data_IF_496232971058
#
_entry.id   IF_496232971058
#
_cell.length_a   1.000
_cell.length_b   1.000
_cell.length_c   1.000
_cell.angle_alpha   90.00
_cell.angle_beta   90.00
_cell.angle_gamma   90.00
#
_symmetry.space_group_name_H-M   'P 1'
#
loop_
_entity.id
_entity.type
_entity.pdbx_description
1 polymer ?
#
# COMPACT_ATOMS: atom_id res chain seq x y z
N UNK A 1 -14.37 15.27 18.73
CA UNK A 1 -13.82 14.97 17.51
C UNK A 1 -13.83 16.14 17.12
N UNK A 2 -13.09 16.94 16.52
CA UNK A 2 -12.60 17.89 15.69
C UNK A 2 -12.89 17.74 14.17
N UNK A 3 -13.64 18.54 13.81
CA UNK A 3 -14.01 18.22 12.05
C UNK A 3 -12.51 17.39 11.24
N UNK A 4 -11.49 18.14 11.92
CA UNK A 4 -10.02 17.05 11.14
C UNK A 4 -10.14 15.54 11.40
N UNK A 5 -10.42 15.44 12.71
CA UNK A 5 -10.00 14.50 13.03
C UNK A 5 -11.22 13.31 12.74
N UNK A 6 -12.30 13.85 12.90
CA UNK A 6 -13.37 13.17 11.72
C UNK A 6 -13.30 12.94 10.10
N UNK A 7 -12.23 13.73 9.67
CA UNK A 7 -11.92 13.47 8.22
C UNK A 7 -10.47 12.48 8.24
N UNK A 8 -9.76 12.64 8.56
CA UNK A 8 -8.54 11.77 8.90
C UNK A 8 -9.02 10.23 9.17
N UNK A 9 -9.97 10.08 10.72
CA UNK A 9 -11.01 8.90 10.72
C UNK A 9 -11.39 8.24 9.45
N UNK A 10 -12.38 9.31 8.75
CA UNK A 10 -13.14 8.78 7.74
C UNK A 10 -11.95 8.56 7.06
N UNK A 11 -10.73 9.17 6.35
CA UNK A 11 -9.86 8.62 5.22
C UNK A 11 -9.33 7.54 5.67
N UNK A 12 -8.41 7.24 6.77
CA UNK A 12 -8.43 6.01 7.47
C UNK A 12 -9.12 4.79 6.99
N UNK A 13 -10.45 4.48 7.42
CA UNK A 13 -11.64 3.60 7.40
C UNK A 13 -11.84 3.84 5.80
N UNK A 14 -11.75 4.65 5.10
CA UNK A 14 -12.17 4.40 3.57
C UNK A 14 -10.88 3.83 2.89
N UNK A 15 -10.11 4.17 3.26
CA UNK A 15 -8.63 3.36 2.77
C UNK A 15 -8.98 2.44 3.07
N UNK A 16 -9.10 1.47 3.99
CA UNK A 16 -8.92 0.42 4.64
C UNK A 16 -10.51 -0.95 4.16
N UNK A 17 -11.84 0.08 4.15
CA UNK A 17 -12.75 -0.42 3.06
C UNK A 17 -12.36 -1.19 2.20
N UNK A 18 -11.91 0.22 1.02
CA UNK A 18 -11.79 0.11 -0.63
C UNK A 18 -10.48 -1.08 -0.63
N UNK A 19 -9.30 -0.92 0.11
CA UNK A 19 -8.35 -2.25 0.19
C UNK A 19 -9.08 -3.50 0.18
N UNK A 20 -9.83 -3.63 0.98
CA UNK A 20 -10.67 -5.04 1.24
C UNK A 20 -11.81 -5.19 -0.08
N UNK A 21 -12.83 -4.30 -0.36
CA UNK A 21 -13.25 -4.32 -1.33
C UNK A 21 -12.53 -4.65 -2.68
N UNK A 22 -11.61 -4.03 -3.00
CA UNK A 22 -10.56 -4.45 -4.08
C UNK A 22 -10.00 -6.00 -4.34
N UNK A 23 -9.87 -6.57 -3.16
CA UNK A 23 -8.54 -7.50 -2.67
C UNK A 23 -9.38 -9.16 -3.26
N UNK A 24 -10.52 -9.29 -2.78
CA UNK A 24 -11.09 -10.72 -3.28
C UNK A 24 -10.49 -10.84 -5.13
N UNK A 25 -10.82 -9.49 -5.37
CA UNK A 25 -11.19 -9.89 -7.16
C UNK A 25 -9.71 -9.58 -7.87
N UNK A 26 -8.97 -8.73 -6.96
CA UNK A 26 -7.81 -8.12 -7.69
C UNK A 26 -7.11 -9.65 -8.87
N UNK A 27 -6.23 -10.72 -8.38
CA UNK A 27 -5.78 -11.55 -9.12
C UNK A 27 -6.74 -11.82 -10.10
N UNK A 28 -8.21 -12.12 -10.36
CA UNK A 28 -9.11 -12.41 -11.30
C UNK A 28 -8.69 -11.45 -12.61
N UNK A 29 -8.85 -10.20 -11.62
CA UNK A 29 -8.70 -9.05 -12.57
C UNK A 29 -8.08 -8.90 -13.40
N UNK A 30 -6.55 -9.25 -12.70
CA UNK A 30 -5.10 -8.91 -13.63
C UNK A 30 -5.03 -10.04 -14.28
N UNK A 31 -5.57 -11.53 -14.58
CA UNK A 31 -5.07 -12.48 -14.73
C UNK A 31 -6.39 -13.24 -16.12
N UNK A 32 -7.31 -13.46 -15.65
CA UNK A 32 -8.23 -12.77 -16.28
C UNK A 32 -9.38 -12.10 -17.11
N UNK A 33 -8.65 -10.94 -16.47
CA UNK A 33 -9.42 -9.52 -16.76
C UNK A 33 -10.83 -9.09 -16.80
N UNK A 34 -11.34 -8.11 -17.63
CA UNK A 34 -12.57 -7.92 -16.96
C UNK A 34 -13.76 -8.55 -17.54
N UNK A 35 -13.55 -9.06 -18.69
CA UNK A 35 -15.17 -10.23 -19.03
C UNK A 35 -14.96 -10.97 -18.01
N UNK A 36 -14.11 -11.96 -17.77
CA UNK A 36 -13.81 -12.91 -16.04
C UNK A 36 -14.51 -12.47 -14.71
N UNK A 37 -14.12 -11.00 -14.83
CA UNK A 37 -14.36 -10.25 -13.81
C UNK A 37 -16.03 -9.43 -13.32
N UNK A 38 -15.98 -9.44 -14.68
CA UNK A 38 -17.71 -8.89 -14.91
C UNK A 38 -19.08 -10.02 -14.91
N UNK A 39 -18.34 -11.19 -15.47
CA UNK A 39 -19.14 -12.01 -14.91
C UNK A 39 -18.82 -13.17 -13.59
N UNK A 40 -18.26 -13.08 -12.77
CA UNK A 40 -18.03 -13.56 -11.32
C UNK A 40 -18.73 -12.13 -10.87
N UNK A 41 -18.51 -10.87 -11.05
CA UNK A 41 -19.38 -10.01 -10.29
C UNK A 41 -20.87 -9.89 -10.58
N UNK A 42 -21.31 -10.40 -11.46
CA UNK A 42 -22.98 -10.35 -11.96
C UNK A 42 -23.05 -11.59 -11.41
N UNK A 43 -22.58 -13.15 -11.06
CA UNK A 43 -23.03 -14.19 -10.35
C UNK A 43 -22.97 -13.96 -8.80
N UNK A 44 -22.11 -13.17 -8.48
CA UNK A 44 -21.93 -13.00 -7.08
C UNK A 44 -22.97 -11.76 -5.87
N UNK A 45 -23.15 -11.20 -6.88
CA UNK A 45 -24.27 -9.96 -6.91
C UNK A 45 -24.96 -8.93 -7.91
N UNK A 46 -25.82 -7.74 -7.79
CA UNK A 46 -26.20 -6.90 -8.91
C UNK A 46 -25.37 -6.15 -9.16
N UNK A 47 -24.48 -5.83 -10.35
CA UNK A 47 -24.56 -4.66 -10.59
C UNK A 47 -25.37 -3.56 -11.01
N UNK A 48 -24.46 -2.03 -10.29
CA UNK A 48 -23.57 -1.58 -10.13
C UNK A 48 -22.93 -2.70 -8.69
N UNK A 49 -21.55 -2.82 -7.92
CA UNK A 49 -21.39 -2.95 -7.68
C UNK A 49 -21.43 -2.21 -5.80
N UNK A 50 -22.56 -1.91 -5.02
CA UNK A 50 -22.99 -1.37 -3.75
C UNK A 50 -22.19 -1.64 -2.28
N UNK A 51 -21.68 -3.05 -2.37
CA UNK A 51 -21.25 -3.72 -0.68
C UNK A 51 -20.04 -4.82 -1.14
N UNK A 52 -19.41 -5.30 -0.64
CA UNK A 52 -18.48 -6.05 -0.56
C UNK A 52 -18.82 -7.26 -1.31
N UNK A 53 -17.91 -7.79 -2.19
CA UNK A 53 -17.78 -8.83 -3.25
C UNK A 53 -18.39 -10.48 -2.35
N UNK A 54 -19.53 -10.59 -3.12
CA UNK A 54 -20.00 -11.94 -2.99
C UNK A 54 -18.75 -13.00 -2.76
N UNK A 55 -18.94 -14.12 -2.42
CA UNK A 55 -18.50 -15.16 -2.33
C UNK A 55 -18.94 -16.42 -2.91
N UNK A 56 -18.14 -16.97 -3.93
CA UNK A 56 -18.57 -18.43 -5.19
C UNK A 56 -17.43 -19.36 -5.25
N UNK A 57 -17.61 -20.47 -4.49
CA UNK A 57 -16.85 -21.71 -4.40
C UNK A 57 -16.32 -22.00 -6.15
N UNK A 58 -14.95 -22.85 -6.38
CA UNK A 58 -14.68 -23.02 -7.26
C UNK A 58 -13.78 -21.65 -8.07
N UNK A 59 -13.60 -20.60 -7.41
CA UNK A 59 -12.64 -19.46 -8.00
C UNK A 59 -11.61 -19.18 -7.05
N UNK A 60 -10.36 -18.78 -7.39
CA UNK A 60 -9.18 -18.24 -6.58
C UNK A 60 -9.17 -16.45 -6.25
N UNK A 61 -10.06 -16.78 -4.99
CA UNK A 61 -11.13 -15.43 -4.47
C UNK A 61 -10.75 -15.48 -2.74
N UNK A 62 -10.24 -14.59 -2.54
CA UNK A 62 -9.87 -14.47 -1.02
C UNK A 62 -11.29 -14.15 -0.22
N UNK A 63 -11.36 -15.44 0.21
CA UNK A 63 -13.10 -15.08 1.00
C UNK A 63 -12.96 -14.43 2.11
N UNK A 64 -12.00 -14.20 2.84
CA UNK A 64 -12.25 -14.00 4.25
C UNK A 64 -11.99 -12.43 3.77
N UNK A 65 -12.01 -11.70 2.44
CA UNK A 65 -12.64 -10.10 2.30
C UNK A 65 -14.10 -10.20 1.77
N UNK A 66 -14.58 -11.53 1.65
CA UNK A 66 -15.68 -11.28 1.17
C UNK A 66 -16.97 -11.35 1.74
N UNK A 67 -18.07 -10.71 1.37
CA UNK A 67 -19.68 -10.73 2.36
C UNK A 67 -19.95 -11.73 2.66
N UNK A 68 -20.38 -10.99 3.93
CA UNK A 68 -20.48 -12.69 5.35
C UNK A 68 -19.98 -13.16 5.85
N UNK A 69 -18.12 -13.46 5.45
CA UNK A 69 -17.37 -13.67 5.71
C UNK A 69 -15.93 -12.44 6.27
N UNK A 70 -15.88 -11.47 5.89
CA UNK A 70 -15.32 -10.12 6.34
C UNK A 70 -15.63 -10.27 7.67
N UNK A 71 -14.68 -10.07 9.01
CA UNK A 71 -14.48 -9.75 10.22
C UNK A 71 -13.55 -9.00 10.22
N UNK A 72 -12.71 -8.57 10.09
CA UNK A 72 -11.38 -7.93 9.88
C UNK A 72 -10.78 -7.68 8.40
N UNK A 73 -9.84 -6.61 8.62
CA UNK A 73 -9.06 -6.31 7.81
C UNK A 73 -8.34 -7.51 7.40
N UNK A 74 -7.90 -7.90 5.60
CA UNK A 74 -6.76 -8.54 5.54
C UNK A 74 -5.14 -8.01 5.43
N UNK A 75 -4.52 -8.37 5.48
CA UNK A 75 -2.62 -8.00 5.24
C UNK A 75 -2.37 -7.13 3.78
N UNK A 76 -2.55 -5.96 3.65
CA UNK A 76 -2.30 -5.30 2.76
C UNK A 76 -1.19 -4.32 2.39
N UNK A 77 -0.72 -4.21 1.25
CA UNK A 77 0.57 -3.70 1.08
C UNK A 77 0.05 -1.97 1.08
N UNK A 78 -1.01 -1.47 0.80
CA UNK A 78 -1.66 -0.28 0.61
C UNK A 78 -1.58 0.41 1.71
N UNK A 79 -2.59 -0.54 2.84
CA UNK A 79 -2.13 -0.18 4.28
C UNK A 79 -1.56 -0.64 5.28
N UNK A 80 -0.21 -1.57 4.80
CA UNK A 80 1.54 -1.65 5.29
C UNK A 80 2.24 -0.84 5.21
N UNK A 81 2.62 0.07 4.03
CA UNK A 81 3.44 1.40 3.51
C UNK A 81 2.09 2.63 4.26
N UNK A 82 1.19 2.96 4.45
CA UNK A 82 0.43 3.71 5.34
C UNK A 82 0.75 3.89 6.76
N UNK A 83 0.84 2.17 7.27
CA UNK A 83 1.10 2.16 8.83
C UNK A 83 2.75 2.42 9.01
N UNK A 84 3.39 2.03 7.61
CA UNK A 84 4.47 2.66 7.96
C UNK A 84 5.40 3.82 8.05
N UNK A 85 4.64 4.77 6.95
CA UNK A 85 4.58 6.05 6.93
C UNK A 85 4.32 6.86 8.47
N UNK A 86 2.81 6.25 8.69
CA UNK A 86 2.75 6.73 10.16
C UNK A 86 4.49 6.91 11.40
N UNK A 87 4.63 5.49 11.27
CA UNK A 87 5.64 5.39 12.00
C UNK A 87 7.09 6.14 12.04
N UNK A 88 6.99 6.29 10.64
CA UNK A 88 8.20 6.98 10.37
C UNK A 88 8.10 8.76 10.86
N UNK A 89 6.43 9.06 10.44
CA UNK A 89 6.01 10.52 10.84
C UNK A 89 6.05 10.26 12.48
N UNK A 90 5.99 9.47 13.13
CA UNK A 90 6.22 9.74 14.82
C UNK A 90 7.05 9.85 15.09
N UNK A 91 8.40 9.27 14.27
CA UNK A 91 9.62 9.10 14.65
C UNK A 91 10.43 10.33 14.50
N UNK A 92 10.27 11.13 12.94
CA UNK A 92 10.95 12.08 12.47
C UNK A 92 10.51 12.96 12.15
N UNK A 93 8.75 13.38 12.00
CA UNK A 93 8.39 14.28 12.27
C UNK A 93 8.07 14.97 10.90
N UNK A 94 8.12 16.39 10.91
CA UNK A 94 8.50 17.02 9.30
C UNK A 94 10.21 17.19 8.62
N UNK A 95 11.05 16.72 9.43
CA UNK A 95 12.51 16.02 9.05
C UNK A 95 12.39 14.57 8.50
N UNK A 96 11.49 14.58 8.55
CA UNK A 96 11.64 12.74 7.35
C UNK A 96 12.59 12.77 6.22
N UNK A 97 13.16 12.36 6.26
CA UNK A 97 14.11 12.11 5.17
C UNK A 97 14.13 10.94 4.26
N UNK A 98 14.85 11.04 2.52
CA UNK A 98 14.27 9.81 1.62
C UNK A 98 15.58 8.52 2.45
N UNK A 99 17.02 8.97 3.34
CA UNK A 99 17.41 7.96 4.33
C UNK A 99 16.54 7.66 5.36
N UNK A 100 15.95 8.00 5.83
CA UNK A 100 14.82 7.36 6.97
C UNK A 100 13.90 6.39 6.36
N UNK A 101 13.41 7.00 5.25
CA UNK A 101 12.77 5.97 4.49
C UNK A 101 13.47 4.67 4.02
N UNK A 102 14.26 4.62 3.48
CA UNK A 102 15.28 3.55 3.07
C UNK A 102 15.82 2.61 4.14
N UNK A 103 15.86 3.34 5.77
CA UNK A 103 16.12 2.76 6.62
C UNK A 103 14.95 1.91 7.44
N UNK A 104 13.69 2.43 6.94
CA UNK A 104 12.66 1.89 7.66
C UNK A 104 12.20 0.80 6.59
N UNK A 105 12.39 0.44 5.07
CA UNK A 105 12.62 -0.53 4.59
C UNK A 105 13.24 -2.07 4.81
N UNK A 106 14.27 -1.41 5.17
CA UNK A 106 15.07 -2.28 5.50
C UNK A 106 14.80 -2.91 7.02
N UNK A 107 14.58 -2.47 7.62
CA UNK A 107 14.50 -2.31 9.06
C UNK A 107 12.89 -3.08 9.50
N UNK A 108 11.95 -2.99 8.52
CA UNK A 108 10.48 -3.30 9.53
C UNK A 108 9.51 -3.82 7.76
N UNK A 109 10.35 -3.69 6.63
CA UNK A 109 9.25 -3.70 5.51
C UNK A 109 10.08 -5.72 5.21
N UNK A 110 9.32 -6.61 5.25
CA UNK A 110 9.60 -8.17 4.53
C UNK A 110 10.09 -7.63 3.04
N UNK A 111 11.16 -7.94 2.39
CA UNK A 111 11.56 -8.04 0.79
C UNK A 111 10.20 -8.65 0.19
N UNK A 112 10.10 -9.67 1.11
CA UNK A 112 8.93 -10.29 0.33
C UNK A 112 7.43 -10.20 0.33
N UNK A 113 7.50 -9.13 0.68
CA UNK A 113 6.06 -8.51 0.96
C UNK A 113 5.63 -7.06 -0.02
N UNK A 114 7.73 -6.91 -1.02
CA UNK A 114 7.04 -5.53 -1.83
C UNK A 114 7.17 -6.12 -3.40
N UNK A 115 6.66 -5.54 -4.58
CA UNK A 115 6.36 -6.10 -5.57
C UNK A 115 6.78 -4.85 -6.58
N UNK A 116 7.36 -4.98 -7.72
CA UNK A 116 7.34 -4.07 -9.12
C UNK A 116 8.72 -3.20 -9.16
N UNK A 117 8.00 -1.65 -8.58
CA UNK A 117 9.10 -0.86 -8.52
C UNK A 117 9.21 -0.85 -7.05
N UNK A 118 8.64 -1.13 -5.56
CA UNK A 118 9.33 -1.25 -4.72
C UNK A 118 10.18 -2.45 -4.56
N UNK A 119 9.89 -3.91 -4.86
CA UNK A 119 10.89 -4.07 -5.26
C UNK A 119 12.16 -4.58 -6.06
N UNK A 120 12.00 -3.44 -7.01
CA UNK A 120 13.68 -3.03 -7.81
C UNK A 120 14.05 -2.30 -6.46
N UNK A 121 13.96 -1.31 -6.00
CA UNK A 121 14.47 -0.05 -4.88
C UNK A 121 14.76 -1.31 -3.78
N UNK A 122 13.96 -1.83 -3.14
CA UNK A 122 14.85 -2.66 -1.92
C UNK A 122 15.92 -3.74 -2.70
N UNK A 123 16.07 -4.24 -3.95
CA UNK A 123 16.93 -4.67 -4.29
C UNK A 123 18.28 -4.11 -4.36
N UNK A 124 18.29 -3.18 -5.09
CA UNK A 124 19.52 -1.74 -5.24
C UNK A 124 19.61 -1.59 -3.37
N UNK A 125 18.84 -0.94 -2.89
CA UNK A 125 19.08 -1.43 -1.35
C UNK A 125 20.35 -2.33 -0.55
N UNK A 126 19.46 -3.63 -1.12
CA UNK A 126 20.24 -4.20 -0.76
C UNK A 126 21.58 -4.72 -1.48
N UNK A 127 21.83 -4.39 -2.15
CA UNK A 127 23.05 -5.01 -3.06
C UNK A 127 23.88 -3.92 -2.95
N UNK A 128 23.97 -2.37 -2.92
CA UNK A 128 24.32 -1.32 -2.63
C UNK A 128 24.96 -0.56 -1.53
N UNK A 129 23.68 -1.06 -0.45
CA UNK A 129 24.01 -0.35 0.74
C UNK A 129 24.69 -1.04 1.71
N UNK A 130 25.52 -0.01 2.34
CA UNK A 130 26.44 -0.05 3.16
C UNK A 130 25.81 -1.37 4.36
N UNK A 131 26.18 -2.35 4.95
CA UNK A 131 25.63 -2.93 6.00
C UNK A 131 24.95 -2.22 7.09
N UNK A 132 25.57 -1.21 8.16
CA UNK A 132 25.43 -0.40 8.59
C UNK A 132 24.51 0.75 8.57
N UNK A 133 23.64 0.90 7.70
CA UNK A 133 23.34 1.88 7.02
C UNK A 133 21.76 2.43 7.60
N UNK A 134 21.08 0.60 8.13
CA UNK A 134 20.13 0.65 8.55
C UNK A 134 19.93 1.18 9.74
N UNK A 135 21.57 1.32 11.11
CA UNK A 135 21.63 2.18 12.54
C UNK A 135 22.09 2.88 12.33
N UNK A 136 22.79 3.80 11.14
CA UNK A 136 23.34 4.94 11.47
C UNK A 136 24.53 5.14 9.71
N UNK A 137 24.85 6.17 9.32
CA UNK A 137 25.94 6.64 8.61
C UNK A 137 24.99 7.29 7.37
N UNK A 138 25.91 7.18 6.48
CA UNK A 138 24.86 7.61 4.68
C UNK A 138 25.17 5.59 4.31
N UNK A 139 23.95 5.63 3.17
CA UNK A 139 23.73 4.28 2.48
C UNK A 139 25.07 4.12 1.80
N UNK A 140 25.86 5.04 1.31
CA UNK A 140 27.10 4.56 0.20
C UNK A 140 26.65 4.77 -0.83
N UNK A 141 25.63 5.06 -1.21
CA UNK A 141 25.47 5.85 -3.01
C UNK A 141 24.00 6.82 -3.05
N UNK A 142 23.75 6.98 -4.22
CA UNK A 142 23.22 8.30 -4.31
C UNK A 142 21.51 6.82 -4.14
N UNK A 143 21.11 7.57 -3.30
CA UNK A 143 19.62 7.12 -3.04
C UNK A 143 18.75 6.72 -3.96
N UNK A 144 18.48 8.20 -5.36
CA UNK A 144 17.87 8.09 -6.40
C UNK A 144 17.82 6.87 -7.45
N UNK A 145 19.29 6.09 -7.34
CA UNK A 145 19.23 5.08 -8.06
C UNK A 145 18.31 3.95 -7.68
N UNK A 146 17.14 3.85 -6.26
CA UNK A 146 16.44 3.57 -6.08
C UNK A 146 14.96 3.40 -6.79
N UNK A 147 14.88 4.96 -7.48
CA UNK A 147 13.92 5.26 -8.37
C UNK A 147 14.36 5.01 -9.69
N UNK A 148 15.18 4.33 -10.23
CA UNK A 148 15.66 4.36 -11.24
C UNK A 148 15.57 3.01 -11.71
N UNK A 149 13.99 2.47 -12.19
CA UNK A 149 13.41 1.36 -12.66
C UNK A 149 12.63 1.57 -13.58
N UNK A 150 12.00 0.40 -14.50
CA UNK A 150 10.89 0.44 -15.43
C UNK A 150 9.36 0.41 -14.84
N UNK A 151 9.14 0.30 -13.41
CA UNK A 151 7.93 0.50 -12.59
C UNK A 151 7.90 2.02 -12.01
N UNK A 152 8.80 2.71 -12.19
CA UNK A 152 8.87 3.55 -11.20
C UNK A 152 7.57 4.90 -11.48
N UNK A 153 7.15 5.10 -12.63
CA UNK A 153 5.71 5.50 -12.65
C UNK A 153 4.66 4.94 -12.52
N UNK A 154 4.61 3.56 -12.03
CA UNK A 154 3.35 2.82 -12.21
C UNK A 154 2.96 3.14 -10.64
N UNK A 155 1.69 2.74 -10.09
CA UNK A 155 0.30 3.23 -9.02
C UNK A 155 1.45 3.37 -7.61
N UNK A 156 2.41 2.47 -7.28
CA UNK A 156 2.99 1.96 -5.98
C UNK A 156 3.33 3.14 -5.15
N UNK A 157 3.58 4.41 -5.81
CA UNK A 157 3.94 5.53 -5.09
C UNK A 157 2.84 6.37 -4.49
N UNK A 158 1.76 6.08 -5.58
CA UNK A 158 0.04 7.07 -5.60
C UNK A 158 -0.11 6.38 -4.27
N UNK A 159 -0.10 4.95 -4.32
CA UNK A 159 -1.16 4.23 -3.30
C UNK A 159 -0.88 3.78 -1.98
N UNK A 160 0.52 5.23 -1.38
CA UNK A 160 1.13 5.22 0.27
C UNK A 160 1.49 6.88 0.47
N UNK A 161 0.95 7.71 -0.70
CA UNK A 161 1.51 8.89 -0.57
C UNK A 161 0.56 10.10 0.41
N UNK A 162 -0.61 9.40 0.65
CA UNK A 162 -1.89 10.04 1.02
C UNK A 162 -1.97 10.59 2.96
N UNK A 163 -1.17 9.84 3.39
CA UNK A 163 -0.54 9.81 4.48
C UNK A 163 0.06 11.04 4.60
N UNK A 164 0.88 11.39 4.28
CA UNK A 164 1.64 12.56 4.17
C UNK A 164 0.94 13.98 4.01
N UNK A 165 -0.33 13.71 2.88
CA UNK A 165 -1.19 14.67 2.51
C UNK A 165 -1.74 14.85 3.85
N UNK A 166 -2.83 14.32 4.80
CA UNK A 166 -3.14 13.90 5.94
C UNK A 166 -2.62 14.75 7.04
N UNK A 167 -0.82 14.63 7.22
CA UNK A 167 -0.71 15.51 7.69
C UNK A 167 -0.35 16.88 7.54
N UNK A 168 -0.11 17.35 6.03
CA UNK A 168 0.27 18.24 5.77
C UNK A 168 -1.28 19.42 4.72
N UNK A 169 -2.23 19.18 5.35
CA UNK A 169 -3.25 19.65 4.47
C UNK A 169 -3.09 21.30 4.13
N UNK A 170 -3.12 21.34 3.08
CA UNK A 170 -3.22 22.61 2.23
C UNK A 170 -1.62 23.02 2.17
N UNK A 171 -0.70 21.84 2.57
CA UNK A 171 0.66 22.44 2.43
C UNK A 171 1.86 21.67 1.23
N UNK A 172 1.14 21.43 0.28
CA UNK A 172 1.88 21.05 -0.53
C UNK A 172 3.40 20.46 -0.83
N UNK A 173 3.87 21.79 -0.27
CA UNK A 173 5.25 22.27 -0.63
C UNK A 173 6.38 21.30 0.30
N UNK A 174 5.87 21.14 1.37
CA UNK A 174 6.13 20.06 2.24
C UNK A 174 6.43 18.84 2.63
#
# INVERSE_FOLDING_TARGET
MSDIEAKIRSAWIGRISGCQLGKPIERMSMRDGHSALHDYLSDVGPLPLRDYVGYKEGHDIQKECCRGFLTRSEPDDDINYSFLALLMLEEHGRDLSTSDVARAWLKRLPAAQTFTAERAAYKVLMERGKEWFPETGNAGFDLSACSDNPYNDWIGAQIRADVYGWVCPGNPEL
#
